data_IF_295546951005
#
_entry.id   IF_295546951005
#
_cell.length_a   1.000
_cell.length_b   1.000
_cell.length_c   1.000
_cell.angle_alpha   90.00
_cell.angle_beta   90.00
_cell.angle_gamma   90.00
#
_symmetry.space_group_name_H-M   'P 1'
#
loop_
_entity.id
_entity.type
_entity.pdbx_description
1 polymer ?
#
# COMPACT_ATOMS: atom_id res chain seq x y z
N UNK A 1 5.07 10.30 -23.68
CA UNK A 1 3.28 10.05 -23.65
C UNK A 1 2.76 9.72 -22.79
N UNK A 2 1.46 10.13 -22.24
CA UNK A 2 1.08 9.45 -20.95
C UNK A 2 0.33 8.42 -21.61
N UNK A 3 0.54 7.47 -20.19
CA UNK A 3 -0.55 6.49 -20.70
C UNK A 3 -1.52 6.54 -20.26
N UNK A 4 -2.70 5.56 -21.00
CA UNK A 4 -4.14 5.70 -21.00
C UNK A 4 -4.47 4.50 -19.54
N UNK A 5 -6.11 4.87 -18.60
CA UNK A 5 -5.53 3.79 -18.02
C UNK A 5 -5.82 2.10 -17.89
N UNK A 6 -6.67 1.80 -19.59
CA UNK A 6 -6.14 0.63 -19.75
C UNK A 6 -4.65 -0.18 -19.86
N UNK A 7 -3.75 1.00 -20.50
CA UNK A 7 -2.38 0.76 -20.46
C UNK A 7 -1.54 0.25 -19.52
N UNK A 8 -2.01 1.44 -18.01
CA UNK A 8 -1.41 1.79 -16.46
C UNK A 8 -1.82 0.48 -16.04
N UNK A 9 -3.12 -0.23 -16.09
CA UNK A 9 -3.87 -1.65 -15.36
C UNK A 9 -3.00 -2.75 -15.70
N UNK A 10 -3.02 -2.84 -17.27
CA UNK A 10 -2.45 -3.66 -17.76
C UNK A 10 -0.49 -4.36 -17.79
N UNK A 11 -0.03 -2.98 -17.88
CA UNK A 11 1.25 -2.49 -17.21
C UNK A 11 1.74 -3.46 -15.74
N UNK A 12 0.50 -2.64 -14.85
CA UNK A 12 0.59 -2.91 -13.38
C UNK A 12 0.21 -4.37 -13.24
N UNK A 13 -0.26 -4.94 -13.63
CA UNK A 13 -1.04 -6.45 -13.88
C UNK A 13 0.73 -6.80 -14.35
N UNK A 14 0.94 -7.16 -15.27
CA UNK A 14 2.48 -7.50 -15.51
C UNK A 14 3.61 -7.35 -14.29
N UNK A 15 3.68 -6.41 -13.77
CA UNK A 15 4.66 -6.00 -13.01
C UNK A 15 4.35 -6.92 -11.02
N UNK A 16 3.18 -7.05 -10.98
CA UNK A 16 2.35 -7.89 -10.23
C UNK A 16 3.09 -8.97 -10.14
N UNK A 17 2.44 -9.68 -11.65
CA UNK A 17 2.96 -10.91 -11.68
C UNK A 17 4.70 -11.48 -11.88
N UNK A 18 5.22 -10.74 -12.66
CA UNK A 18 6.52 -10.49 -13.11
C UNK A 18 7.54 -10.94 -11.85
N UNK A 19 7.49 -9.39 -10.87
CA UNK A 19 8.11 -9.18 -9.98
C UNK A 19 9.66 -8.75 -10.02
N UNK A 20 10.00 -8.58 -11.34
CA UNK A 20 11.18 -8.03 -11.97
C UNK A 20 10.92 -5.96 -11.75
N UNK A 21 12.13 -5.93 -11.54
CA UNK A 21 12.70 -4.75 -10.70
C UNK A 21 12.10 -3.59 -12.20
N UNK A 22 11.60 -2.53 -12.06
CA UNK A 22 11.08 -1.75 -12.77
C UNK A 22 11.71 -0.50 -12.10
N UNK A 23 11.87 0.35 -13.65
CA UNK A 23 12.52 1.32 -13.90
C UNK A 23 11.14 2.26 -12.57
N UNK A 24 11.91 3.31 -11.57
CA UNK A 24 10.70 3.78 -11.06
C UNK A 24 10.08 5.17 -11.50
N UNK A 25 10.25 5.67 -12.77
CA UNK A 25 9.84 6.56 -13.76
C UNK A 25 8.83 5.56 -14.18
N UNK A 26 8.86 4.36 -14.53
CA UNK A 26 7.91 3.75 -15.23
C UNK A 26 6.65 3.55 -14.51
N UNK A 27 7.08 2.73 -13.14
CA UNK A 27 5.89 2.82 -11.87
C UNK A 27 5.05 4.34 -11.60
N UNK A 28 5.91 5.71 -11.71
CA UNK A 28 5.22 6.70 -11.71
C UNK A 28 4.41 7.31 -12.50
N UNK A 29 4.49 6.59 -14.00
CA UNK A 29 3.50 6.96 -15.16
C UNK A 29 2.75 6.00 -14.91
N UNK A 30 2.37 4.39 -15.06
CA UNK A 30 1.29 3.90 -14.39
C UNK A 30 0.41 4.61 -12.57
N UNK A 31 1.05 5.22 -11.80
CA UNK A 31 0.69 5.62 -10.80
C UNK A 31 -0.04 6.99 -11.88
N UNK A 32 0.43 7.67 -12.19
CA UNK A 32 0.06 9.13 -12.52
C UNK A 32 -1.49 8.89 -13.76
N UNK A 33 -1.33 8.07 -14.33
CA UNK A 33 -2.66 7.40 -15.21
C UNK A 33 -3.87 6.87 -14.53
N UNK A 34 -3.51 6.30 -12.97
CA UNK A 34 -4.52 5.53 -12.33
C UNK A 34 -5.67 6.93 -11.48
N UNK A 35 -6.59 6.39 -11.09
CA UNK A 35 -7.78 7.04 -10.67
C UNK A 35 -7.21 6.98 -8.86
N UNK A 36 -7.43 8.31 -8.57
CA UNK A 36 -7.79 8.87 -7.33
C UNK A 36 -8.69 8.07 -6.46
N UNK A 37 -8.66 7.74 -5.41
CA UNK A 37 -9.91 6.95 -4.05
C UNK A 37 -10.17 8.34 -2.91
N UNK A 38 -11.28 7.66 -2.48
CA UNK A 38 -11.28 7.98 -1.60
C UNK A 38 -11.35 7.69 0.03
N UNK A 39 -11.52 7.66 1.38
CA UNK A 39 -11.24 6.90 2.60
C UNK A 39 -12.24 5.93 2.48
N UNK A 40 -13.81 6.20 2.05
CA UNK A 40 -14.67 5.52 2.03
C UNK A 40 -14.63 3.93 1.30
N UNK A 41 -13.83 4.57 -0.23
CA UNK A 41 -13.22 3.36 -0.96
C UNK A 41 -12.41 2.51 -0.47
N UNK A 42 -11.34 2.88 0.19
CA UNK A 42 -10.20 2.14 0.66
C UNK A 42 -10.66 1.01 2.28
N UNK A 43 -11.79 1.09 2.87
CA UNK A 43 -11.76 0.62 3.93
C UNK A 43 -11.90 -1.01 3.94
N UNK A 44 -11.42 -1.60 4.70
CA UNK A 44 -11.90 -3.00 4.78
C UNK A 44 -9.81 -3.54 5.16
N UNK A 45 -9.79 -4.91 4.76
CA UNK A 45 -8.58 -5.52 4.90
C UNK A 45 -7.84 -5.75 3.67
N UNK A 46 -6.62 -5.70 3.68
CA UNK A 46 -5.80 -5.69 1.93
C UNK A 46 -4.62 -6.23 2.56
N UNK A 47 -4.40 -7.58 1.39
CA UNK A 47 -3.55 -8.28 1.30
C UNK A 47 -1.99 -7.40 0.72
N UNK A 48 -0.80 -7.21 0.85
CA UNK A 48 0.15 -6.18 0.30
C UNK A 48 1.15 -6.62 -0.49
N UNK A 49 1.58 -6.43 -1.46
CA UNK A 49 2.81 -7.12 -2.19
C UNK A 49 3.73 -5.38 -2.46
N UNK A 50 4.99 -6.46 -3.03
CA UNK A 50 5.73 -5.27 -3.53
C UNK A 50 6.05 -4.75 -4.90
N UNK A 51 6.30 -3.46 -5.69
CA UNK A 51 6.63 -3.48 -6.61
C UNK A 51 8.07 -3.14 -6.91
N UNK A 52 8.88 -4.27 -7.17
CA UNK A 52 10.73 -3.80 -7.12
C UNK A 52 10.78 -2.65 -8.33
N UNK A 53 11.95 -1.90 -7.36
CA UNK A 53 12.29 -0.78 -8.10
C UNK A 53 13.62 -0.89 -7.85
N UNK A 54 14.18 -1.75 -7.30
CA UNK A 54 15.66 -1.24 -6.69
C UNK A 54 15.33 -0.59 -5.73
N UNK A 55 15.01 -0.51 -4.69
CA UNK A 55 14.46 0.01 -3.53
C UNK A 55 15.32 -0.53 -2.85
N UNK A 56 16.15 0.26 -1.64
CA UNK A 56 16.67 -0.50 -0.45
C UNK A 56 15.72 -1.34 0.17
N UNK A 57 14.47 -1.40 0.15
CA UNK A 57 13.61 -1.72 1.11
C UNK A 57 12.99 -3.19 0.01
N UNK A 58 12.94 -3.36 -0.99
CA UNK A 58 12.83 -4.52 -1.86
C UNK A 58 13.24 -5.76 -1.21
N UNK A 59 12.05 -6.55 -1.09
CA UNK A 59 12.12 -8.19 -0.10
C UNK A 59 12.02 -8.13 1.33
N UNK A 60 12.16 -6.90 1.72
CA UNK A 60 12.25 -6.97 3.06
C UNK A 60 10.88 -6.80 4.22
N UNK A 61 10.03 -6.70 3.53
CA UNK A 61 8.15 -6.78 4.08
C UNK A 61 7.94 -8.52 3.98
N UNK A 62 8.73 -8.90 3.08
CA UNK A 62 8.89 -10.61 2.99
C UNK A 62 9.38 -11.15 4.59
N UNK A 63 10.56 -10.80 4.90
CA UNK A 63 11.34 -10.84 6.42
C UNK A 63 10.58 -10.75 7.80
N UNK A 64 9.77 -9.86 7.18
CA UNK A 64 8.11 -9.86 8.72
C UNK A 64 7.36 -10.43 8.38
N UNK A 65 7.35 -11.12 7.62
CA UNK A 65 6.44 -12.31 7.45
C UNK A 65 5.04 -10.79 7.19
N UNK A 66 4.96 -9.99 6.27
CA UNK A 66 4.13 -8.89 6.05
C UNK A 66 2.89 -9.40 5.25
N UNK A 67 1.73 -9.40 5.81
CA UNK A 67 0.44 -9.92 5.05
C UNK A 67 -0.25 -8.48 4.30
N UNK A 68 0.09 -7.51 5.19
CA UNK A 68 -0.92 -6.17 4.42
C UNK A 68 -1.43 -5.43 5.58
N UNK A 69 -2.64 -4.81 5.00
CA UNK A 69 -2.81 -3.21 6.11
C UNK A 69 -4.58 -3.70 5.84
N UNK A 70 -4.91 -2.98 7.74
CA UNK A 70 -6.50 -3.02 7.82
C UNK A 70 -7.01 -1.79 7.79
N UNK A 71 -7.86 -0.94 7.13
CA UNK A 71 -8.27 -0.02 7.25
C UNK A 71 -9.72 0.17 7.78
N UNK A 72 -9.75 -0.07 9.08
CA UNK A 72 -10.78 -0.43 10.04
C UNK A 72 -12.26 1.01 10.15
N UNK A 73 -11.41 2.11 10.14
CA UNK A 73 -11.64 3.05 9.76
C UNK A 73 -10.52 4.37 9.66
N UNK A 74 -11.19 5.48 9.47
CA UNK A 74 -10.41 7.13 9.08
C UNK A 74 -9.30 6.93 10.20
N UNK A 75 -9.30 6.53 11.72
CA UNK A 75 -8.61 6.92 13.30
C UNK A 75 -8.32 5.25 13.20
N UNK A 76 -8.73 4.08 12.74
CA UNK A 76 -7.69 2.88 12.94
C UNK A 76 -7.33 2.36 12.23
N UNK A 77 -6.65 2.60 11.80
CA UNK A 77 -5.37 2.17 10.56
C UNK A 77 -4.59 0.87 11.51
N UNK A 78 -4.34 -0.21 10.73
CA UNK A 78 -3.18 -0.94 10.81
C UNK A 78 -2.21 -1.41 9.78
N UNK A 79 -0.90 -0.26 9.85
CA UNK A 79 -0.09 -0.26 8.38
C UNK A 79 1.19 -1.61 8.41
N UNK A 80 1.09 -1.97 9.52
CA UNK A 80 1.96 -3.41 9.33
C UNK A 80 1.16 -4.82 9.90
N UNK A 81 0.43 -4.83 9.16
CA UNK A 81 -0.44 -6.34 10.03
C UNK A 81 0.35 -7.48 9.06
N UNK A 82 1.09 -8.30 10.10
CA UNK A 82 2.27 -9.46 10.14
C UNK A 82 1.45 -10.69 10.44
N UNK A 83 2.41 -11.50 9.87
CA UNK A 83 1.80 -13.07 10.52
C UNK A 83 2.82 -13.72 11.58
N UNK A 84 2.26 -14.14 12.42
CA UNK A 84 3.22 -14.54 13.61
C UNK A 84 3.37 -16.31 13.62
N UNK A 85 4.12 -16.97 14.01
CA UNK A 85 4.55 -18.11 13.94
C UNK A 85 3.33 -19.24 14.04
N UNK A 86 2.30 -19.38 14.68
CA UNK A 86 0.97 -19.44 14.68
C UNK A 86 0.13 -19.61 13.30
N UNK A 87 0.61 -18.16 12.26
CA UNK A 87 -0.14 -17.98 11.31
C UNK A 87 -1.04 -16.86 11.13
N UNK A 88 -1.36 -16.32 12.64
CA UNK A 88 -2.17 -15.58 13.15
C UNK A 88 -2.05 -13.93 12.44
N UNK A 89 -2.78 -13.18 12.09
CA UNK A 89 -2.81 -12.14 11.77
C UNK A 89 -2.62 -10.84 12.98
N UNK A 90 -1.78 -10.34 13.03
CA UNK A 90 -1.82 -9.36 13.73
C UNK A 90 -1.18 -7.67 13.59
N UNK A 91 -1.35 -6.77 14.22
CA UNK A 91 -0.81 -5.21 13.89
C UNK A 91 0.37 -5.05 14.62
N UNK A 92 1.57 -5.46 13.63
CA UNK A 92 3.19 -5.04 14.22
C UNK A 92 3.05 -3.64 14.68
N UNK A 93 2.84 -2.97 15.84
CA UNK A 93 3.38 -1.65 15.99
C UNK A 93 4.61 -1.51 16.12
N UNK A 94 5.60 -1.74 16.58
CA UNK A 94 7.32 -1.85 16.99
C UNK A 94 7.76 -2.13 15.18
N UNK A 95 7.45 -2.60 14.42
CA UNK A 95 7.76 -2.28 12.91
C UNK A 95 7.00 -0.86 12.74
N UNK A 96 6.12 -1.09 12.92
CA UNK A 96 5.11 -0.03 12.30
C UNK A 96 5.30 1.55 12.69
N UNK A 97 6.23 1.40 13.76
CA UNK A 97 5.84 2.88 14.81
C UNK A 97 5.14 3.19 15.57
N UNK A 98 3.97 2.35 15.56
CA UNK A 98 2.96 2.61 15.75
C UNK A 98 1.67 2.40 15.04
N UNK A 99 0.71 2.92 14.99
CA UNK A 99 -0.25 2.97 14.19
C UNK A 99 -0.69 3.90 13.13
N UNK A 100 -1.87 4.40 12.27
CA UNK A 100 -1.95 5.48 11.25
C UNK A 100 -3.25 5.91 11.41
N UNK A 101 -3.10 6.88 10.16
CA UNK A 101 -4.81 7.16 10.18
C UNK A 101 -4.78 7.67 8.45
N UNK A 102 -6.24 7.65 8.20
CA UNK A 102 -6.17 8.14 6.56
C UNK A 102 -6.85 9.71 6.69
N UNK A 103 -6.28 10.39 5.70
CA UNK A 103 -6.13 11.80 5.48
C UNK A 103 -6.57 11.96 4.16
N UNK A 104 -7.19 12.68 3.11
CA UNK A 104 -7.31 13.49 2.09
C UNK A 104 -5.92 14.10 1.94
N UNK A 105 -5.30 13.67 1.41
CA UNK A 105 -3.54 14.62 0.99
C UNK A 105 -3.49 14.48 -0.53
N UNK A 106 -2.60 16.07 -0.88
CA UNK A 106 -2.52 16.35 -2.01
C UNK A 106 -0.94 15.36 -2.32
N UNK A 107 -0.69 15.02 -3.36
CA UNK A 107 0.44 14.32 -3.98
C UNK A 107 0.56 14.40 -5.47
N UNK A 108 1.09 15.44 -6.23
CA UNK A 108 1.85 15.42 -7.45
C UNK A 108 0.64 15.98 -8.27
N UNK A 109 -0.04 16.82 -7.71
CA UNK A 109 -1.36 17.70 -8.20
C UNK A 109 -2.76 17.67 -8.02
N UNK A 110 -2.88 15.99 -7.15
CA UNK A 110 -4.25 15.35 -6.94
C UNK A 110 -4.18 14.95 -5.62
N UNK A 111 -5.59 15.19 -4.98
CA UNK A 111 -5.32 14.90 -3.57
C UNK A 111 -6.46 13.40 -3.74
N UNK A 112 -5.94 12.52 -2.69
CA UNK A 112 -5.78 10.76 -2.39
C UNK A 112 -5.98 10.50 -1.26
N UNK A 113 -6.64 9.58 -0.95
CA UNK A 113 -6.95 8.73 0.09
C UNK A 113 -5.63 8.22 0.56
N UNK A 114 -4.82 8.94 1.76
CA UNK A 114 -3.50 8.31 1.94
C UNK A 114 -3.34 8.39 3.71
N UNK A 115 -2.62 7.17 3.46
CA UNK A 115 -2.39 6.58 5.15
C UNK A 115 -1.18 7.31 5.86
N UNK A 116 -1.23 8.28 6.63
CA UNK A 116 -0.16 8.93 7.64
C UNK A 116 -0.16 8.52 8.90
N UNK A 117 1.38 7.93 9.14
CA UNK A 117 1.66 6.73 10.32
C UNK A 117 2.08 7.86 11.30
N UNK A 118 1.55 7.09 12.62
CA UNK A 118 1.28 8.18 13.45
C UNK A 118 2.88 8.32 14.28
N UNK A 119 3.74 7.51 14.07
CA UNK A 119 5.01 7.60 15.04
C UNK A 119 6.47 7.27 13.84
N UNK A 120 6.02 7.73 12.55
CA UNK A 120 6.89 7.93 11.86
C UNK A 120 6.42 8.19 10.66
N UNK A 121 7.47 9.81 9.69
CA UNK A 121 7.29 10.40 9.13
C UNK A 121 7.39 10.23 7.52
N UNK A 122 6.04 9.37 7.90
CA UNK A 122 6.00 8.80 6.49
C UNK A 122 4.14 8.73 5.93
N UNK A 123 4.24 9.19 4.73
CA UNK A 123 2.90 8.47 3.81
C UNK A 123 3.01 7.65 3.02
N UNK A 124 1.55 7.09 2.67
CA UNK A 124 1.35 5.90 1.44
C UNK A 124 0.06 6.78 1.13
N UNK A 125 0.68 6.95 -0.59
CA UNK A 125 -0.43 7.61 -1.05
C UNK A 125 -1.56 6.73 -1.98
N UNK A 126 -2.81 6.09 -2.21
CA UNK A 126 -3.39 5.33 -2.44
C UNK A 126 -3.86 6.15 -4.11
N UNK A 127 -3.78 4.68 -5.18
CA UNK A 127 -4.79 5.30 -6.36
C UNK A 127 -5.08 3.32 -6.86
N UNK A 128 -6.38 3.62 -7.00
CA UNK A 128 -7.55 2.90 -7.88
C UNK A 128 -7.05 2.12 -9.06
N UNK A 129 -6.21 0.35 -8.70
CA UNK A 129 -6.15 -0.09 -10.03
C UNK A 129 -7.42 -1.04 -10.53
N UNK A 130 -8.22 -1.25 -9.68
CA UNK A 130 -9.71 -1.91 -10.29
C UNK A 130 -10.31 -2.03 -8.86
N UNK A 131 -11.08 -2.56 -8.73
CA UNK A 131 -12.27 -2.06 -7.16
C UNK A 131 -11.87 -3.53 -6.18
N UNK A 132 -10.85 -3.68 -6.37
CA UNK A 132 -10.37 -4.79 -5.54
C UNK A 132 -8.57 -4.80 -5.13
N UNK A 133 -8.46 -3.46 -5.96
CA UNK A 133 -6.80 -3.75 -6.14
C UNK A 133 -6.41 -2.00 -5.87
N UNK A 134 -5.26 -1.71 -5.24
CA UNK A 134 -4.71 -0.27 -4.88
C UNK A 134 -3.39 -0.54 -5.19
N UNK A 135 -2.47 0.60 -6.07
CA UNK A 135 -1.67 0.68 -6.00
C UNK A 135 -1.13 1.63 -4.69
N UNK A 136 0.48 1.24 -4.31
CA UNK A 136 0.32 2.58 -3.12
C UNK A 136 1.99 3.00 -3.28
N UNK A 137 1.76 4.22 -3.56
CA UNK A 137 3.10 4.89 -3.13
C UNK A 137 3.73 5.55 -1.66
N UNK A 138 4.75 4.78 -1.30
CA UNK A 138 5.46 5.41 0.07
C UNK A 138 6.48 6.38 0.15
N UNK A 139 6.23 8.04 0.22
CA UNK A 139 6.93 8.81 0.97
C UNK A 139 7.29 9.27 2.24
N UNK A 140 8.42 10.64 2.07
CA UNK A 140 8.32 10.56 3.76
C UNK A 140 9.69 11.22 3.75
N UNK A 141 9.87 11.53 5.30
CA UNK A 141 11.79 12.15 5.65
C UNK A 141 12.60 11.49 5.85
N UNK A 142 12.04 10.08 6.17
CA UNK A 142 13.08 8.96 6.59
C UNK A 142 14.15 8.75 5.17
N UNK A 143 15.11 8.18 6.00
CA UNK A 143 16.04 8.20 5.13
C UNK A 143 15.86 7.13 3.94
N UNK A 144 14.71 6.09 4.05
CA UNK A 144 14.17 4.86 3.37
C UNK A 144 13.27 5.45 2.25
N UNK A 145 12.88 6.59 2.46
CA UNK A 145 11.44 7.27 1.56
C UNK A 145 11.89 9.06 0.73
N UNK A 146 12.43 9.59 1.74
CA UNK A 146 13.19 10.86 1.01
C UNK A 146 13.79 10.80 -0.33
N UNK A 147 14.93 10.06 -0.44
CA UNK A 147 15.28 10.17 -2.01
C UNK A 147 14.69 9.41 -3.18
N UNK A 148 13.86 8.54 -2.50
CA UNK A 148 13.34 7.56 -4.01
C UNK A 148 12.20 6.91 -2.96
N UNK A 149 10.81 6.63 -4.01
CA UNK A 149 9.51 6.38 -3.26
C UNK A 149 10.09 4.92 -3.66
N UNK A 150 9.32 4.30 -2.55
CA UNK A 150 9.02 2.48 -2.50
C UNK A 150 7.37 2.78 -2.79
N UNK A 151 7.45 1.39 -3.79
CA UNK A 151 6.18 1.25 -4.48
C UNK A 151 5.66 -0.45 -4.23
N UNK A 152 4.32 -0.24 -3.85
CA UNK A 152 3.54 -1.22 -3.64
C UNK A 152 2.24 -1.84 -3.99
N UNK A 153 1.50 -2.50 -3.74
CA UNK A 153 0.10 -2.99 -4.19
C UNK A 153 -0.51 -3.46 -3.01
N UNK A 154 -2.30 -3.36 -2.88
CA UNK A 154 -2.74 -4.22 -1.97
C UNK A 154 -4.28 -4.43 -2.59
N UNK A 155 -4.61 -5.79 -2.39
CA UNK A 155 -5.65 -6.64 -2.94
C UNK A 155 -6.90 -6.48 -2.06
N UNK A 156 -7.89 -6.62 -2.06
CA UNK A 156 -8.60 -6.93 -1.32
C UNK A 156 -8.50 -8.32 -0.68
N UNK A 157 -8.36 -8.32 0.94
CA UNK A 157 -8.31 -9.80 1.66
C UNK A 157 -9.86 -10.59 1.95
N UNK A 158 -10.00 -11.36 0.90
CA UNK A 158 -11.10 -12.09 0.78
C UNK A 158 -11.15 -13.25 1.96
N UNK A 159 -10.04 -13.40 2.18
CA UNK A 159 -10.20 -14.56 3.61
C UNK A 159 -10.14 -14.15 5.18
N UNK A 160 -9.69 -12.56 5.47
CA UNK A 160 -9.90 -12.18 6.28
C UNK A 160 -11.50 -11.66 6.99
N UNK A 161 -12.09 -12.78 6.86
CA UNK A 161 -13.52 -12.60 7.31
C UNK A 161 -13.12 -13.09 8.80
N UNK A 162 -13.41 -12.25 9.84
CA UNK A 162 -12.88 -12.63 11.43
C UNK A 162 -13.49 -13.80 11.94
N UNK A 163 -13.09 -14.90 12.33
CA UNK A 163 -13.96 -15.67 12.85
C UNK A 163 -15.05 -15.10 13.89
N UNK A 164 -16.33 -15.42 13.22
CA UNK A 164 -17.72 -15.46 13.85
C UNK A 164 -17.47 -14.84 15.53
N UNK A 165 -17.54 -13.49 15.47
CA UNK A 165 -18.47 -13.24 16.63
C UNK A 165 -19.23 -13.82 17.31
N UNK A 166 -19.33 -14.84 18.24
CA UNK A 166 -20.53 -15.55 19.12
C UNK A 166 -21.55 -14.59 19.78
N UNK A 167 -22.98 -14.58 19.68
CA UNK A 167 -23.76 -14.00 20.44
C UNK A 167 -24.10 -14.73 21.64
#
# INVERSE_FOLDING_TARGET
MTLTREQAIAGFFERVSSQEISAPEHLDEIWAALPTVTIDEILGHWRGGELPSGHPMDGQLALVRWHGKWFDSRYRVAPMVCRDDDGNLYSNKEIGKGEASLWPVEFRGEVTASMVYDGQPVIDHFKRVDETTLMGIMNGKTSLVRDRHFYFYLQRDRDGAAPGGGD
#
